data_IF_019658102221
#
_entry.id   IF_019658102221
#
_cell.length_a   1.000
_cell.length_b   1.000
_cell.length_c   1.000
_cell.angle_alpha   90.00
_cell.angle_beta   90.00
_cell.angle_gamma   90.00
#
_symmetry.space_group_name_H-M   'P 1'
#
loop_
_entity.id
_entity.type
_entity.pdbx_description
1 polymer ?
#
# COMPACT_ATOMS: atom_id res chain seq x y z
N UNK A 1 29.25 -4.90 -12.75
CA UNK A 1 28.20 -5.33 -12.88
C UNK A 1 27.11 -4.23 -12.37
N UNK A 2 26.22 -3.09 -13.29
CA UNK A 2 25.90 -2.20 -12.38
C UNK A 2 24.14 -2.91 -12.18
N UNK A 3 23.78 -3.03 -11.19
CA UNK A 3 22.72 -3.09 -10.83
C UNK A 3 21.93 -1.94 -11.07
N UNK A 4 20.65 -2.55 -11.77
CA UNK A 4 20.14 -1.43 -12.71
C UNK A 4 19.33 -0.87 -11.51
N UNK A 5 19.80 0.20 -10.86
CA UNK A 5 19.00 1.08 -9.87
C UNK A 5 18.53 2.37 -10.26
N UNK A 6 16.76 1.90 -10.34
CA UNK A 6 16.08 3.32 -10.41
C UNK A 6 16.31 4.33 -9.53
N UNK A 7 15.73 5.37 -9.92
CA UNK A 7 15.69 6.78 -9.82
C UNK A 7 15.33 6.91 -8.43
N UNK A 8 15.42 7.47 -7.31
CA UNK A 8 14.41 8.03 -6.34
C UNK A 8 12.65 8.87 -6.64
N UNK A 9 11.68 7.87 -6.00
CA UNK A 9 10.40 8.54 -5.88
C UNK A 9 10.85 10.12 -6.40
N UNK A 10 10.36 10.95 -7.19
CA UNK A 10 10.03 12.07 -7.11
C UNK A 10 8.69 12.93 -5.83
N UNK A 11 8.03 11.58 -5.80
CA UNK A 11 6.93 12.23 -4.74
C UNK A 11 7.23 12.37 -2.78
N UNK A 12 7.85 10.89 -2.38
CA UNK A 12 8.15 10.98 -1.17
C UNK A 12 9.58 10.31 -0.95
N UNK A 13 10.84 11.25 -2.24
CA UNK A 13 12.24 11.01 -1.94
C UNK A 13 12.50 9.88 -1.65
N UNK A 14 12.11 8.59 -1.45
CA UNK A 14 12.71 7.41 -0.80
C UNK A 14 13.63 7.34 -1.48
N UNK A 15 14.97 6.53 -1.42
CA UNK A 15 16.07 6.40 -2.72
C UNK A 15 15.97 5.48 -3.62
N UNK A 16 14.59 4.34 -3.32
CA UNK A 16 14.24 3.11 -3.60
C UNK A 16 12.44 3.28 -4.24
N UNK A 17 12.10 3.35 -5.19
CA UNK A 17 10.68 3.30 -5.22
C UNK A 17 10.02 1.96 -4.84
N UNK A 18 9.20 2.09 -4.05
CA UNK A 18 8.28 1.14 -3.32
C UNK A 18 7.09 0.38 -4.26
N UNK A 19 7.43 -0.67 -4.63
CA UNK A 19 6.57 -1.47 -5.92
C UNK A 19 6.32 -0.35 -6.79
N UNK A 20 7.45 -0.09 -7.39
CA UNK A 20 7.68 1.16 -9.32
C UNK A 20 7.20 0.62 -10.08
N UNK A 21 5.75 1.49 -10.15
CA UNK A 21 4.49 1.68 -11.25
C UNK A 21 5.17 2.78 -12.07
N UNK A 22 5.32 2.37 -13.30
CA UNK A 22 5.44 3.03 -14.18
C UNK A 22 3.97 3.71 -15.25
N UNK A 23 4.16 4.85 -15.09
CA UNK A 23 2.76 5.44 -15.85
C UNK A 23 2.40 5.55 -17.04
N UNK A 24 1.91 5.92 -17.87
CA UNK A 24 1.52 5.51 -19.46
C UNK A 24 2.72 6.48 -20.24
N UNK A 25 3.04 7.95 -19.58
CA UNK A 25 4.46 8.83 -19.64
C UNK A 25 5.53 8.34 -19.55
N UNK A 26 5.70 7.23 -19.33
CA UNK A 26 7.40 6.36 -18.87
C UNK A 26 7.83 6.74 -17.55
N UNK A 27 7.14 7.93 -17.00
CA UNK A 27 8.08 8.27 -15.41
C UNK A 27 7.29 7.40 -14.36
N UNK A 28 8.16 7.21 -12.68
CA UNK A 28 8.30 5.97 -12.39
C UNK A 28 8.19 6.29 -10.69
N UNK A 29 7.28 5.96 -10.07
CA UNK A 29 7.15 6.48 -8.43
C UNK A 29 6.87 5.25 -7.75
N UNK A 30 6.64 5.31 -6.76
CA UNK A 30 6.25 3.82 -5.84
C UNK A 30 4.05 3.97 -5.79
N UNK A 31 4.08 3.02 -6.35
CA UNK A 31 2.70 2.43 -6.30
C UNK A 31 1.47 3.42 -5.46
N UNK A 32 1.54 3.55 -4.74
CA UNK A 32 0.54 4.30 -3.56
C UNK A 32 1.63 5.98 -3.93
N UNK A 33 2.83 6.82 -4.18
CA UNK A 33 2.64 7.97 -4.69
C UNK A 33 1.77 8.18 -5.94
N UNK A 34 2.12 7.62 -6.83
CA UNK A 34 1.61 7.35 -7.85
C UNK A 34 -0.24 7.63 -7.88
N UNK A 35 -0.62 6.80 -6.72
CA UNK A 35 -1.92 6.16 -6.74
C UNK A 35 -2.67 7.61 -5.83
N UNK A 36 -2.32 7.98 -5.14
CA UNK A 36 -2.59 9.60 -4.26
C UNK A 36 -2.51 10.85 -5.47
N UNK A 37 -1.31 10.90 -6.12
CA UNK A 37 -1.32 11.85 -7.08
C UNK A 37 -2.09 11.77 -8.02
N UNK A 38 -2.53 10.57 -8.62
CA UNK A 38 -3.38 10.44 -9.94
C UNK A 38 -4.57 10.71 -10.06
N UNK A 39 -5.47 9.71 -8.44
CA UNK A 39 -6.48 10.14 -8.11
C UNK A 39 -6.70 11.44 -7.39
N UNK A 40 -6.13 12.40 -7.40
CA UNK A 40 -6.48 13.74 -6.93
C UNK A 40 -6.33 14.69 -8.26
N UNK A 41 -5.39 14.10 -8.72
CA UNK A 41 -5.20 15.52 -10.21
C UNK A 41 -5.71 14.78 -11.50
N UNK A 42 -5.66 13.54 -12.01
CA UNK A 42 -5.75 12.71 -13.29
C UNK A 42 -4.56 13.41 -13.99
N UNK A 43 -3.48 13.37 -13.56
CA UNK A 43 -2.10 13.78 -14.44
C UNK A 43 -0.67 12.90 -13.72
N UNK A 44 0.08 13.17 -14.35
CA UNK A 44 1.57 12.89 -14.24
C UNK A 44 2.25 13.59 -13.03
N UNK A 45 2.93 13.91 -12.03
CA UNK A 45 3.41 14.74 -10.87
C UNK A 45 4.65 15.69 -11.84
N UNK A 46 5.32 14.76 -12.78
CA UNK A 46 6.55 15.19 -13.52
C UNK A 46 6.25 15.68 -14.81
N UNK A 47 5.71 15.42 -15.60
CA UNK A 47 5.01 16.19 -17.05
C UNK A 47 3.84 16.20 -17.32
N UNK A 48 3.14 16.30 -16.42
CA UNK A 48 1.44 16.49 -16.20
C UNK A 48 0.62 16.34 -17.45
N UNK A 49 1.38 14.86 -17.77
CA UNK A 49 0.33 14.01 -18.90
C UNK A 49 -0.44 13.59 -17.71
N UNK A 50 -1.82 13.45 -18.95
CA UNK A 50 -3.23 13.34 -18.53
C UNK A 50 -3.09 11.53 -18.39
N UNK A 51 -3.48 11.13 -17.31
CA UNK A 51 -3.44 9.64 -16.63
C UNK A 51 -4.95 9.08 -16.32
N UNK A 52 -5.74 8.44 -16.81
CA UNK A 52 -6.34 7.39 -16.79
C UNK A 52 -6.34 6.66 -15.17
N UNK A 53 -7.57 7.04 -14.17
CA UNK A 53 -7.54 6.61 -13.00
C UNK A 53 -7.54 4.73 -13.09
N UNK A 54 -7.81 4.26 -14.18
CA UNK A 54 -8.15 2.86 -14.57
C UNK A 54 -7.13 1.66 -14.14
N UNK A 55 -6.00 2.60 -14.53
CA UNK A 55 -4.38 1.81 -14.40
C UNK A 55 -4.51 1.03 -13.21
N UNK A 56 -4.61 1.82 -12.26
CA UNK A 56 -4.71 1.17 -10.73
C UNK A 56 -5.52 -0.27 -10.65
N UNK A 57 -6.40 -0.31 -11.54
CA UNK A 57 -6.98 -1.50 -11.97
C UNK A 57 -6.38 -2.73 -11.41
N UNK A 58 -5.41 -2.94 -12.63
CA UNK A 58 -4.51 -3.65 -13.29
C UNK A 58 -3.24 -2.91 -13.61
N UNK A 59 -2.34 -3.05 -12.32
CA UNK A 59 -1.13 -2.06 -12.21
C UNK A 59 -0.15 -3.17 -12.76
N UNK A 60 0.29 -2.47 -13.91
CA UNK A 60 1.97 -3.11 -14.40
C UNK A 60 3.17 -3.04 -13.75
N UNK A 61 3.84 -3.38 -13.15
CA UNK A 61 4.77 -3.46 -12.04
C UNK A 61 6.02 -3.66 -12.94
N UNK A 62 7.25 -2.97 -12.58
CA UNK A 62 8.36 -2.79 -13.43
C UNK A 62 8.83 -3.94 -12.82
N UNK A 63 8.99 -4.65 -11.74
CA UNK A 63 9.81 -5.87 -11.54
C UNK A 63 8.78 -6.99 -11.57
N UNK A 64 9.11 -7.89 -12.99
CA UNK A 64 8.39 -8.83 -13.45
C UNK A 64 8.05 -9.88 -12.50
N UNK A 65 8.69 -10.30 -11.47
CA UNK A 65 8.25 -11.02 -10.65
C UNK A 65 7.68 -10.41 -9.83
N UNK A 66 6.36 -10.20 -9.51
CA UNK A 66 5.57 -9.38 -8.19
C UNK A 66 5.61 -9.59 -6.94
N UNK A 67 7.00 -9.54 -6.57
CA UNK A 67 7.54 -9.80 -5.36
C UNK A 67 7.25 -8.76 -4.42
N UNK A 68 5.96 -8.14 -4.25
CA UNK A 68 5.33 -7.02 -3.29
C UNK A 68 6.57 -7.17 -2.13
N UNK A 69 6.82 -6.49 -1.88
CA UNK A 69 7.74 -6.26 -0.21
C UNK A 69 6.71 -6.51 0.69
N UNK A 70 6.19 -7.32 1.24
CA UNK A 70 5.69 -8.15 2.29
C UNK A 70 6.19 -7.76 3.85
N UNK A 71 5.86 -7.06 4.97
CA UNK A 71 6.56 -6.95 6.09
C UNK A 71 6.31 -8.10 7.01
N UNK A 72 6.86 -9.20 7.47
CA UNK A 72 6.45 -10.27 8.17
C UNK A 72 7.20 -10.04 9.50
N UNK A 73 6.33 -10.26 10.87
CA UNK A 73 6.70 -9.36 12.41
C UNK A 73 7.04 -10.94 12.81
N UNK A 74 7.45 -10.99 13.74
CA UNK A 74 7.47 -12.63 14.62
C UNK A 74 6.21 -13.52 14.57
N UNK A 75 6.95 -14.73 14.47
CA UNK A 75 5.51 -15.67 14.03
C UNK A 75 4.97 -15.78 13.33
N UNK A 76 5.51 -15.09 11.91
CA UNK A 76 4.60 -14.49 10.83
C UNK A 76 3.47 -13.99 10.62
N UNK A 77 2.92 -13.17 11.51
CA UNK A 77 2.12 -11.89 12.00
C UNK A 77 2.24 -10.78 10.61
N UNK A 78 1.18 -10.44 10.35
CA UNK A 78 1.41 -9.44 9.54
C UNK A 78 -0.03 -8.65 9.84
N UNK A 79 -0.13 -7.29 9.06
CA UNK A 79 -1.66 -6.62 9.22
C UNK A 79 -2.20 -6.57 7.92
N UNK A 80 -3.55 -6.73 7.86
CA UNK A 80 -4.68 -6.53 7.23
C UNK A 80 -5.13 -5.31 6.76
N UNK A 81 -6.16 -5.01 6.14
CA UNK A 81 -6.96 -3.96 6.41
C UNK A 81 -8.41 -4.89 5.75
N UNK A 82 -9.34 -4.50 5.52
CA UNK A 82 -11.05 -4.98 4.84
C UNK A 82 -11.01 -4.34 3.63
N UNK A 83 -11.14 -5.46 2.39
CA UNK A 83 -11.86 -5.05 0.97
C UNK A 83 -13.33 -5.57 0.79
N UNK A 84 -13.64 -5.05 -0.12
CA UNK A 84 -14.78 -5.63 -0.54
C UNK A 84 -14.37 -6.97 -0.80
N UNK A 85 -15.15 -8.20 -0.15
CA UNK A 85 -15.10 -9.83 0.52
C UNK A 85 -13.58 -10.11 0.35
N UNK A 86 -13.21 -9.37 0.97
CA UNK A 86 -11.22 -10.26 1.40
C UNK A 86 -10.58 -9.27 2.22
N UNK A 87 -9.63 -9.43 2.24
CA UNK A 87 -8.42 -8.91 3.15
C UNK A 87 -6.90 -8.22 2.44
N UNK A 88 -6.67 -7.15 2.34
CA UNK A 88 -5.54 -6.56 1.59
C UNK A 88 -4.74 -6.53 2.86
N UNK A 89 -3.07 -6.89 2.41
CA UNK A 89 -1.73 -6.52 3.13
C UNK A 89 -2.05 -5.08 3.12
N UNK A 90 -1.59 -4.66 4.42
CA UNK A 90 -0.70 -2.97 4.09
C UNK A 90 0.66 -2.97 3.31
N UNK A 91 1.22 -2.16 2.78
CA UNK A 91 2.87 -2.35 2.08
C UNK A 91 3.73 -2.75 3.30
N UNK A 92 4.89 -2.65 2.92
CA UNK A 92 6.05 -2.67 3.76
C UNK A 92 5.53 -1.79 5.02
N UNK A 93 6.26 -0.36 4.39
CA UNK A 93 6.39 0.91 5.63
C UNK A 93 5.62 1.20 6.07
N UNK A 94 4.00 1.11 5.89
CA UNK A 94 3.14 1.30 6.69
C UNK A 94 2.84 0.17 7.58
N UNK A 95 3.05 -1.20 7.39
CA UNK A 95 3.22 -2.19 8.36
C UNK A 95 4.10 -2.01 9.05
N UNK A 96 4.94 -1.44 9.18
CA UNK A 96 6.38 -1.41 10.08
C UNK A 96 6.13 -0.44 10.93
N UNK A 97 5.03 0.31 10.44
CA UNK A 97 4.71 1.64 11.76
C UNK A 97 3.61 1.22 12.36
N UNK A 98 3.06 0.59 11.78
CA UNK A 98 1.45 0.34 12.40
C UNK A 98 1.99 -0.67 13.26
N UNK A 99 3.22 -1.94 13.44
CA UNK A 99 3.56 -2.31 14.55
C UNK A 99 4.00 -1.93 15.09
N UNK A 100 5.02 -0.87 15.38
CA UNK A 100 5.66 -0.46 15.98
C UNK A 100 5.54 0.40 17.22
N UNK A 101 3.55 0.96 16.16
CA UNK A 101 3.06 1.76 17.72
C UNK A 101 2.49 0.66 18.20
N UNK A 102 2.03 -0.64 18.11
CA UNK A 102 1.02 -1.31 18.47
C UNK A 102 2.01 -2.44 19.85
N UNK A 103 3.41 -2.84 19.12
CA UNK A 103 4.27 -2.82 20.02
C UNK A 103 4.10 -2.43 21.25
N UNK A 104 4.31 -1.26 21.10
CA UNK A 104 4.31 0.37 21.93
C UNK A 104 3.09 0.66 22.93
N UNK A 105 1.97 0.14 22.54
CA UNK A 105 1.08 -0.17 23.62
C UNK A 105 -0.09 1.18 23.25
N UNK A 106 0.34 1.89 21.90
CA UNK A 106 -0.21 2.68 21.57
C UNK A 106 -2.18 2.56 21.22
N UNK A 107 -2.93 3.35 21.91
CA UNK A 107 -4.09 3.39 21.37
C UNK A 107 -4.40 3.62 19.93
N UNK A 108 -3.81 4.36 19.19
CA UNK A 108 -3.34 4.37 17.89
C UNK A 108 -2.30 4.80 17.09
N UNK A 109 -2.32 5.26 15.73
CA UNK A 109 -1.71 6.02 15.05
C UNK A 109 -1.94 6.63 14.12
N UNK A 110 -0.93 7.84 13.15
CA UNK A 110 -1.34 8.19 12.16
C UNK A 110 -0.54 7.53 10.72
N UNK A 111 -1.27 7.29 9.85
CA UNK A 111 -0.63 6.57 9.06
C UNK A 111 -0.64 7.28 7.35
N UNK A 112 0.48 8.00 6.29
CA UNK A 112 0.26 8.36 4.87
C UNK A 112 0.03 7.33 4.23
N UNK A 113 -1.70 7.21 3.64
CA UNK A 113 -1.81 5.76 2.77
C UNK A 113 -2.43 6.36 1.45
N UNK A 114 -1.52 6.80 0.42
CA UNK A 114 -1.91 7.21 -0.88
C UNK A 114 -2.07 8.54 -0.66
N UNK A 115 -1.14 9.91 -0.09
CA UNK A 115 -1.39 11.11 -0.12
C UNK A 115 -2.48 11.86 0.82
N UNK A 116 -2.91 10.26 1.97
CA UNK A 116 -4.36 11.03 2.73
C UNK A 116 -3.64 10.38 4.10
N UNK A 117 -4.10 11.19 5.36
CA UNK A 117 -3.81 10.39 6.68
C UNK A 117 -4.95 9.62 6.98
N UNK A 118 -4.50 8.16 7.73
CA UNK A 118 -5.51 7.59 8.29
C UNK A 118 -5.43 7.58 9.72
N UNK A 119 -6.19 7.33 10.10
CA UNK A 119 -6.50 7.05 11.53
C UNK A 119 -6.28 5.16 11.96
N UNK A 120 -5.51 4.99 12.41
CA UNK A 120 -5.07 3.39 12.77
C UNK A 120 -5.59 3.12 14.71
N UNK A 121 -6.82 2.70 14.60
CA UNK A 121 -7.84 2.97 15.93
C UNK A 121 -7.40 1.11 16.26
N UNK A 122 -6.65 0.97 17.57
CA UNK A 122 -6.17 -0.49 17.73
C UNK A 122 -7.22 -1.30 18.62
N UNK A 123 -7.76 -0.29 19.50
CA UNK A 123 -8.96 -0.53 20.20
C UNK A 123 -10.31 -1.15 19.49
N UNK A 124 -10.49 -0.13 18.58
CA UNK A 124 -11.67 -0.74 17.63
C UNK A 124 -11.23 -1.60 16.43
N UNK A 125 -9.85 -2.15 16.56
CA UNK A 125 -9.60 -2.25 14.91
C UNK A 125 -10.13 -2.24 14.20
N UNK A 126 -9.91 -0.45 13.73
CA UNK A 126 -10.57 -0.27 12.77
C UNK A 126 -9.61 0.66 11.98
N UNK A 127 -9.49 1.54 10.55
CA UNK A 127 -8.90 2.72 10.08
C UNK A 127 -10.03 3.15 9.53
N UNK A 128 -9.89 4.56 9.42
CA UNK A 128 -11.09 5.73 8.74
C UNK A 128 -9.88 6.93 8.23
N UNK A 129 -10.10 7.59 7.31
CA UNK A 129 -9.36 8.68 6.93
C UNK A 129 -9.61 9.92 7.70
N UNK A 130 -8.49 10.93 8.15
CA UNK A 130 -8.41 11.33 9.66
C UNK A 130 -9.53 13.08 9.07
N UNK A 131 -9.13 13.18 8.01
CA UNK A 131 -10.03 14.49 7.16
C UNK A 131 -11.12 14.42 7.29
N UNK A 132 -11.74 13.40 6.68
CA UNK A 132 -13.48 13.39 6.41
C UNK A 132 -14.28 12.74 7.39
N UNK A 133 -15.33 13.43 7.90
CA UNK A 133 -16.37 13.43 8.71
C UNK A 133 -17.16 11.55 8.50
N UNK A 134 -17.88 12.02 7.33
CA UNK A 134 -18.01 10.34 6.59
C UNK A 134 -16.63 9.10 6.23
N UNK A 135 -15.68 9.40 6.48
CA UNK A 135 -14.91 8.50 5.69
C UNK A 135 -15.10 7.14 6.04
N UNK A 136 -15.22 6.26 4.43
CA UNK A 136 -15.45 4.81 5.04
C UNK A 136 -14.58 4.16 5.89
N UNK A 137 -14.98 3.24 6.90
CA UNK A 137 -14.34 2.59 7.85
C UNK A 137 -14.58 1.45 7.61
N UNK A 138 -13.00 0.96 7.68
CA UNK A 138 -12.43 -0.56 7.42
C UNK A 138 -11.87 -0.92 8.83
N UNK A 139 -12.36 -2.43 8.81
CA UNK A 139 -11.81 -3.09 9.75
C UNK A 139 -10.34 -3.15 9.81
N UNK A 140 -9.65 -3.47 10.62
CA UNK A 140 -8.36 -4.06 10.41
C UNK A 140 -8.32 -5.66 11.11
N UNK A 141 -6.92 -6.23 10.68
CA UNK A 141 -6.59 -7.11 12.15
C UNK A 141 -4.75 -7.29 11.75
N UNK A 142 -4.00 -8.07 12.68
CA UNK A 142 -3.05 -8.21 12.78
C UNK A 142 -3.42 -10.11 13.03
N UNK A 143 -2.78 -11.19 11.90
CA UNK A 143 -3.21 -11.91 12.09
C UNK A 143 -2.21 -12.76 10.98
N UNK A 144 -1.70 -14.43 11.94
CA UNK A 144 -0.62 -15.03 11.02
C UNK A 144 -1.07 -15.54 10.08
N UNK A 145 -0.02 -15.93 9.04
CA UNK A 145 -0.28 -17.24 7.80
C UNK A 145 -1.11 -17.62 8.03
N UNK A 146 -0.71 -19.21 9.02
CA UNK A 146 -1.54 -20.39 8.88
C UNK A 146 -2.78 -19.92 9.28
N UNK A 147 -3.48 -19.51 10.15
CA UNK A 147 -4.78 -18.50 9.90
C UNK A 147 -5.86 -18.14 8.81
N UNK A 148 -4.85 -18.10 7.97
CA UNK A 148 -5.25 -17.62 6.33
C UNK A 148 -5.76 -18.61 5.79
N UNK A 149 -5.74 -20.12 5.61
CA UNK A 149 -6.43 -21.29 4.80
C UNK A 149 -7.54 -20.69 4.38
N UNK A 150 -8.52 -20.33 5.25
CA UNK A 150 -10.32 -19.86 4.99
C UNK A 150 -10.25 -18.36 4.77
N UNK A 151 -9.42 -17.49 4.98
CA UNK A 151 -9.53 -16.39 4.45
C UNK A 151 -8.78 -15.98 3.42
N UNK A 152 -9.76 -15.09 2.39
CA UNK A 152 -9.39 -14.38 0.99
C UNK A 152 -8.49 -13.30 1.11
N UNK A 153 -7.07 -13.75 0.98
CA UNK A 153 -6.01 -12.46 0.79
C UNK A 153 -5.89 -11.50 -0.92
N UNK A 154 -6.17 -10.97 -1.02
CA UNK A 154 -6.47 -10.04 -2.53
C UNK A 154 -5.19 -9.54 -2.55
N UNK A 155 -4.02 -9.16 -1.91
CA UNK A 155 -2.94 -8.71 -2.37
C UNK A 155 -2.69 -7.69 -1.37
N UNK A 156 -1.45 -6.83 -1.92
CA UNK A 156 -1.07 -5.79 -0.83
C UNK A 156 -1.17 -4.48 -1.60
N UNK A 157 -1.84 -3.41 -0.69
CA UNK A 157 -1.99 -2.07 -0.86
C UNK A 157 -3.01 -1.83 -2.33
N UNK A 158 -3.52 -2.69 -3.00
CA UNK A 158 -4.56 -2.42 -3.97
C UNK A 158 -3.73 -3.95 -5.35
N UNK A 159 -2.64 -3.60 -5.31
CA UNK A 159 -1.97 -5.01 -6.29
C UNK A 159 -2.08 -5.93 -6.17
N UNK A 160 -3.13 -6.68 -7.13
CA UNK A 160 -3.33 -8.26 -6.83
C UNK A 160 -1.80 -9.05 -6.85
N UNK A 161 -2.06 -9.94 -6.44
CA UNK A 161 -1.06 -11.15 -5.98
C UNK A 161 -1.65 -12.08 -7.14
N UNK A 162 -0.49 -12.53 -8.22
CA UNK A 162 -1.43 -13.77 -9.16
C UNK A 162 -0.78 -14.70 -8.69
N UNK A 163 -1.64 -15.61 -8.33
CA UNK A 163 -1.29 -17.23 -7.73
C UNK A 163 -0.30 -17.45 -8.86
N UNK A 164 0.76 -18.25 -8.14
CA UNK A 164 1.95 -18.91 -8.97
C UNK A 164 0.78 -20.32 -10.14
N UNK A 165 1.07 -19.47 -11.49
CA UNK A 165 0.44 -20.39 -12.68
C UNK A 165 0.93 -22.07 -12.57
#
# INVERSE_FOLDING_TARGET
MEQNRLDPCSICLQPQPINPFKLPCDHIFCFLCAKGAVLTTSRCPLCRHSVSIRIFNNPTLLNSAANVEIATFDENYHWYYEGIEGWWLYDSNTSIEIEQNYQNGKDSCEVLIAGSIYIIDFHRMIQYRKDLANAKIRRIKRDREENQINTHIKGVAGIRLTSPS
#
